data_IF_203082373776
#
_entry.id   IF_203082373776
#
_cell.length_a   1.000
_cell.length_b   1.000
_cell.length_c   1.000
_cell.angle_alpha   90.00
_cell.angle_beta   90.00
_cell.angle_gamma   90.00
#
_symmetry.space_group_name_H-M   'P 1'
#
loop_
_entity.id
_entity.type
_entity.pdbx_description
1 polymer ?
#
# COMPACT_ATOMS: atom_id res chain seq x y z
N UNK A 1 -7.12 -13.22 16.27
CA UNK A 1 -5.74 -13.74 15.09
C UNK A 1 -5.32 -12.82 14.18
N UNK A 2 -6.52 -11.90 13.74
CA UNK A 2 -5.35 -10.62 12.70
C UNK A 2 -4.20 -9.85 13.55
N UNK A 3 -5.01 -9.42 14.50
CA UNK A 3 -4.44 -8.71 15.50
C UNK A 3 -3.04 -8.84 16.08
N UNK A 4 -3.06 -10.57 16.13
CA UNK A 4 -1.52 -10.85 16.31
C UNK A 4 -0.56 -11.14 15.48
N UNK A 5 -0.80 -11.36 13.97
CA UNK A 5 -0.55 -11.49 13.09
C UNK A 5 0.18 -10.81 12.11
N UNK A 6 -1.01 -9.48 12.48
CA UNK A 6 -0.34 -8.34 11.61
C UNK A 6 0.22 -6.91 11.94
N UNK A 7 -0.44 -7.13 13.40
CA UNK A 7 -0.58 -5.77 14.15
C UNK A 7 0.45 -5.68 15.08
N UNK A 8 0.65 -6.80 15.80
CA UNK A 8 1.83 -6.51 16.97
C UNK A 8 3.29 -6.47 16.39
N UNK A 9 4.12 -7.45 14.85
CA UNK A 9 4.52 -6.97 14.28
C UNK A 9 5.29 -6.18 13.86
N UNK A 10 4.09 -4.71 13.28
CA UNK A 10 4.38 -3.80 13.18
C UNK A 10 4.42 -2.84 13.87
N UNK A 11 3.56 -2.92 15.30
CA UNK A 11 3.47 -2.26 17.22
C UNK A 11 5.21 -2.05 17.04
N UNK A 12 5.64 -3.84 17.24
CA UNK A 12 6.93 -4.32 18.04
C UNK A 12 7.65 -3.58 17.44
N UNK A 13 7.80 -3.26 15.31
CA UNK A 13 8.72 -2.79 14.89
C UNK A 13 8.98 -1.39 15.39
N UNK A 14 7.49 -0.27 15.22
CA UNK A 14 7.26 0.64 15.98
C UNK A 14 8.29 1.10 17.05
N UNK A 15 7.94 0.41 18.03
CA UNK A 15 8.38 0.39 19.43
C UNK A 15 9.92 1.09 19.53
N UNK A 16 10.60 -0.53 18.71
CA UNK A 16 11.89 -1.03 18.21
C UNK A 16 12.62 0.42 17.64
N UNK A 17 12.28 1.33 16.66
CA UNK A 17 12.27 2.26 16.28
C UNK A 17 12.34 3.39 17.46
N UNK A 18 11.49 3.95 17.83
CA UNK A 18 11.17 4.96 19.26
C UNK A 18 11.75 4.69 20.03
N UNK A 19 12.51 3.29 20.39
CA UNK A 19 13.18 2.88 22.25
C UNK A 19 15.03 4.12 21.26
N UNK A 20 15.07 3.89 19.98
CA UNK A 20 16.53 4.30 19.88
C UNK A 20 16.61 6.16 19.35
N UNK A 21 15.15 6.48 19.53
CA UNK A 21 15.54 8.03 18.93
C UNK A 21 15.96 8.56 20.86
N UNK A 22 16.72 9.66 20.89
CA UNK A 22 17.02 10.52 21.85
C UNK A 22 16.12 11.56 21.85
N UNK A 23 15.45 11.71 22.87
CA UNK A 23 14.53 12.88 23.18
C UNK A 23 13.13 12.73 23.01
N UNK A 24 12.47 10.71 22.80
CA UNK A 24 11.11 10.91 22.56
C UNK A 24 10.35 11.20 21.63
N UNK A 25 10.83 11.82 20.75
CA UNK A 25 10.16 12.49 19.60
C UNK A 25 9.48 11.23 18.61
N UNK A 26 7.95 10.98 19.04
CA UNK A 26 7.48 10.56 18.14
C UNK A 26 6.83 10.23 16.63
N UNK A 27 6.92 11.75 16.26
CA UNK A 27 7.28 12.07 14.64
C UNK A 27 8.29 11.67 14.06
N UNK A 28 9.49 11.65 14.73
CA UNK A 28 10.71 11.40 14.17
C UNK A 28 10.59 9.77 14.11
N UNK A 29 10.25 9.25 14.76
CA UNK A 29 10.22 7.58 14.87
C UNK A 29 9.14 7.08 13.29
N UNK A 30 7.89 8.11 13.20
CA UNK A 30 7.53 7.69 12.02
C UNK A 30 8.05 7.86 11.24
N UNK A 31 8.61 8.59 10.93
CA UNK A 31 9.04 9.73 9.20
C UNK A 31 10.81 8.60 9.26
N UNK A 32 10.90 7.91 10.11
CA UNK A 32 12.27 7.10 10.10
C UNK A 32 11.35 5.86 9.62
N UNK A 33 10.56 5.07 10.60
CA UNK A 33 10.18 3.81 9.88
C UNK A 33 9.20 3.75 8.37
N UNK A 34 8.68 4.97 8.03
CA UNK A 34 8.00 5.33 6.65
C UNK A 34 9.03 4.96 5.64
N UNK A 35 10.66 5.71 6.19
CA UNK A 35 11.13 5.94 4.74
C UNK A 35 11.86 4.20 5.17
N UNK A 36 12.11 3.76 6.00
CA UNK A 36 12.31 2.02 5.80
C UNK A 36 11.73 1.20 5.60
N UNK A 37 10.07 1.30 5.89
CA UNK A 37 9.51 0.54 5.13
C UNK A 37 9.35 0.79 3.38
N UNK A 38 9.76 1.81 3.10
CA UNK A 38 9.80 2.53 1.67
C UNK A 38 10.54 2.14 1.22
N UNK A 39 12.05 2.13 1.48
CA UNK A 39 13.07 1.23 1.15
C UNK A 39 13.24 -0.28 0.86
N UNK A 40 12.11 -0.64 1.59
CA UNK A 40 12.45 -2.62 2.03
C UNK A 40 10.71 -2.88 0.75
N UNK A 41 9.73 -1.73 0.53
CA UNK A 41 8.85 -1.98 -0.36
C UNK A 41 9.41 -1.47 -1.97
N UNK A 42 10.19 -0.81 -1.80
CA UNK A 42 10.81 -0.82 -3.62
C UNK A 42 11.12 -1.46 -4.44
N UNK A 43 11.53 -2.94 -4.16
CA UNK A 43 11.27 -3.92 -5.27
C UNK A 43 10.00 -4.43 -4.92
N UNK A 44 9.02 -4.53 -4.56
CA UNK A 44 7.42 -4.47 -4.34
C UNK A 44 7.01 -3.77 -5.62
N UNK A 45 6.82 -2.12 -5.41
CA UNK A 45 6.73 -1.32 -6.34
C UNK A 45 7.23 -1.25 -7.34
N UNK A 46 8.40 -1.81 -7.86
CA UNK A 46 9.02 -2.02 -8.99
C UNK A 46 8.84 -3.28 -9.82
N UNK A 47 7.81 -3.85 -8.91
CA UNK A 47 7.24 -5.38 -9.59
C UNK A 47 5.78 -4.29 -10.02
N UNK A 48 5.19 -3.96 -8.99
CA UNK A 48 3.35 -3.25 -9.28
C UNK A 48 3.85 -2.35 -10.25
N UNK A 49 4.85 -1.55 -10.78
CA UNK A 49 4.85 -0.62 -12.01
C UNK A 49 5.03 -1.80 -13.25
N UNK A 50 5.62 -2.72 -12.87
CA UNK A 50 5.42 -4.18 -14.18
C UNK A 50 4.06 -4.33 -14.95
N UNK A 51 3.57 -4.81 -13.64
CA UNK A 51 2.00 -5.14 -13.69
C UNK A 51 1.22 -3.88 -14.35
N UNK A 52 1.42 -2.55 -13.94
CA UNK A 52 0.38 -1.75 -14.45
C UNK A 52 0.50 -1.46 -15.65
N UNK A 53 1.84 -1.44 -16.33
CA UNK A 53 2.00 -1.57 -17.78
C UNK A 53 1.55 -2.60 -18.35
N UNK A 54 1.16 -4.10 -18.27
CA UNK A 54 1.29 -5.19 -18.61
C UNK A 54 -0.62 -5.06 -18.58
N UNK A 55 -1.34 -4.49 -17.69
CA UNK A 55 -2.35 -4.15 -17.35
C UNK A 55 -3.23 -3.33 -18.98
N UNK A 56 -2.17 -2.21 -18.64
CA UNK A 56 -2.18 -0.93 -20.17
C UNK A 56 -1.97 -1.94 -21.66
N UNK A 57 -1.26 -2.98 -21.59
CA UNK A 57 -1.62 -3.58 -22.51
C UNK A 57 -2.43 -4.63 -22.99
N UNK A 58 -3.16 -4.96 -22.06
CA UNK A 58 -4.43 -5.89 -22.23
C UNK A 58 -5.29 -5.24 -22.13
N UNK A 59 -5.49 -3.74 -22.16
CA UNK A 59 -6.65 -3.05 -22.32
C UNK A 59 -7.60 -3.14 -23.42
N UNK A 60 -6.99 -3.52 -24.74
CA UNK A 60 -6.98 -4.01 -26.09
C UNK A 60 -8.07 -4.87 -26.05
N UNK A 61 -7.66 -5.98 -25.41
CA UNK A 61 -7.96 -7.41 -25.43
C UNK A 61 -9.06 -7.28 -24.17
N UNK A 62 -8.98 -6.94 -23.52
CA UNK A 62 -10.21 -6.74 -22.44
C UNK A 62 -11.66 -6.10 -23.24
N UNK A 63 -11.41 -4.96 -24.05
CA UNK A 63 -12.50 -4.52 -24.85
C UNK A 63 -13.04 -5.86 -25.87
N UNK A 64 -12.45 -6.81 -26.46
CA UNK A 64 -12.95 -7.67 -27.26
C UNK A 64 -13.25 -8.57 -26.79
N UNK A 65 -12.81 -8.87 -25.57
CA UNK A 65 -13.34 -9.94 -23.87
C UNK A 65 -15.39 -9.38 -24.39
N UNK A 66 -15.07 -8.01 -24.21
CA UNK A 66 -16.73 -7.21 -23.27
C UNK A 66 -17.40 -7.40 -25.15
N UNK A 67 -16.96 -7.31 -26.04
CA UNK A 67 -17.75 -7.40 -27.06
C UNK A 67 -17.69 -8.78 -27.08
N UNK A 68 -17.10 -9.76 -27.55
CA UNK A 68 -17.76 -11.20 -27.61
C UNK A 68 -18.83 -11.86 -26.11
N UNK A 69 -18.70 -11.40 -25.21
CA UNK A 69 -19.37 -11.76 -24.25
C UNK A 69 -21.43 -11.52 -24.38
N UNK A 70 -21.19 -10.16 -25.62
CA UNK A 70 -22.72 -9.93 -26.01
C UNK A 70 -23.67 -9.32 -24.96
N UNK A 71 -23.06 -8.91 -23.23
CA UNK A 71 -23.66 -9.01 -22.05
C UNK A 71 -23.94 -9.86 -21.29
N UNK A 72 -23.32 -10.72 -21.20
CA UNK A 72 -23.19 -12.04 -20.33
C UNK A 72 -22.17 -12.15 -19.14
N UNK A 73 -22.41 -11.34 -18.35
CA UNK A 73 -21.70 -11.04 -17.12
C UNK A 73 -20.28 -12.14 -16.72
N UNK A 74 -20.96 -13.17 -16.79
CA UNK A 74 -20.25 -14.39 -16.34
C UNK A 74 -19.65 -14.88 -17.23
N UNK A 75 -19.74 -14.91 -18.32
CA UNK A 75 -18.72 -15.25 -19.65
C UNK A 75 -17.79 -14.30 -19.93
N UNK A 76 -18.22 -12.72 -19.30
CA UNK A 76 -17.32 -11.45 -19.36
C UNK A 76 -16.38 -11.95 -18.42
N UNK A 77 -16.59 -11.94 -17.19
CA UNK A 77 -15.69 -12.36 -15.69
C UNK A 77 -14.91 -13.80 -16.09
N UNK A 78 -15.23 -14.49 -16.26
CA UNK A 78 -14.59 -15.81 -16.80
C UNK A 78 -13.15 -15.52 -17.48
N UNK A 79 -13.85 -14.97 -18.80
CA UNK A 79 -12.75 -14.68 -19.79
C UNK A 79 -11.87 -13.71 -19.43
N UNK A 80 -12.18 -12.33 -18.60
CA UNK A 80 -10.96 -11.64 -17.99
C UNK A 80 -10.44 -12.11 -16.90
N UNK A 81 -10.49 -13.00 -16.18
CA UNK A 81 -9.90 -13.88 -15.19
C UNK A 81 -8.85 -14.68 -16.09
N UNK A 82 -9.13 -15.29 -17.34
CA UNK A 82 -8.18 -16.51 -18.00
C UNK A 82 -7.38 -15.11 -18.61
N UNK A 83 -7.72 -14.11 -19.12
CA UNK A 83 -6.93 -12.83 -19.26
C UNK A 83 -6.05 -12.86 -18.27
N UNK A 84 -5.99 -12.31 -17.00
CA UNK A 84 -5.72 -12.12 -16.24
C UNK A 84 -4.17 -13.06 -15.42
N UNK A 85 -4.63 -14.32 -15.64
CA UNK A 85 -3.92 -15.50 -15.68
C UNK A 85 -2.74 -15.21 -16.82
N UNK A 86 -3.22 -15.40 -18.17
CA UNK A 86 -2.38 -15.35 -19.22
C UNK A 86 -0.92 -14.16 -19.46
N UNK A 87 -1.13 -13.12 -18.59
CA UNK A 87 -0.58 -11.68 -18.41
C UNK A 87 0.24 -11.91 -17.09
N UNK A 88 -0.21 -12.96 -16.36
CA UNK A 88 0.80 -12.70 -14.81
C UNK A 88 0.20 -11.95 -14.06
N UNK A 89 -0.55 -11.29 -14.31
CA UNK A 89 -1.21 -10.11 -13.65
C UNK A 89 -1.82 -10.83 -12.34
N UNK A 90 -1.52 -10.31 -11.34
CA UNK A 90 -2.37 -10.88 -9.73
C UNK A 90 -2.76 -9.32 -9.28
N UNK A 91 -4.20 -9.20 -9.03
CA UNK A 91 -5.13 -7.96 -8.64
C UNK A 91 -4.49 -7.50 -6.72
N UNK A 92 -4.57 -9.35 -6.04
CA UNK A 92 -4.07 -8.33 -5.07
C UNK A 92 -2.27 -7.71 -4.56
N UNK A 93 -1.67 -7.97 -5.25
CA UNK A 93 -0.51 -6.87 -5.32
C UNK A 93 -0.77 -5.51 -4.81
N UNK A 94 -1.54 -4.83 -5.37
CA UNK A 94 -2.35 -3.80 -5.49
C UNK A 94 -2.70 -3.29 -3.88
N UNK A 95 -3.08 -4.33 -3.30
CA UNK A 95 -3.64 -3.58 -1.94
C UNK A 95 -2.58 -3.56 -0.47
N UNK A 96 -2.14 -4.66 -1.05
CA UNK A 96 -0.55 -4.23 -0.21
C UNK A 96 -0.37 -3.13 0.28
N UNK A 97 0.09 -2.94 -0.56
CA UNK A 97 0.80 -1.10 -0.83
C UNK A 97 -0.64 -0.07 -0.31
N UNK A 98 -1.81 -0.27 0.03
CA UNK A 98 -2.19 0.37 0.06
C UNK A 98 -2.71 0.28 2.12
N UNK A 99 -2.46 -0.62 2.59
CA UNK A 99 -2.09 -1.28 3.45
C UNK A 99 -0.42 -0.51 4.41
N UNK A 100 0.21 0.09 3.82
CA UNK A 100 1.43 0.63 4.25
C UNK A 100 0.93 2.14 4.42
N UNK A 101 0.08 2.58 3.28
CA UNK A 101 -0.45 3.95 3.45
C UNK A 101 -1.21 4.21 4.93
N UNK A 102 -2.12 3.75 5.33
CA UNK A 102 -2.60 3.79 6.08
C UNK A 102 -1.49 4.45 7.52
N UNK A 103 -0.59 3.54 8.16
CA UNK A 103 0.42 3.94 8.96
C UNK A 103 0.79 5.49 8.95
N UNK A 104 1.34 5.78 7.48
CA UNK A 104 2.00 7.10 6.94
C UNK A 104 0.85 8.10 7.53
N UNK A 105 -0.17 7.85 7.26
CA UNK A 105 -1.66 9.20 7.42
C UNK A 105 -1.94 8.87 8.78
N UNK A 106 -1.75 7.74 9.70
CA UNK A 106 -2.06 8.28 11.22
C UNK A 106 -0.87 9.08 11.91
N UNK A 107 0.49 8.59 11.38
CA UNK A 107 1.53 9.77 11.85
C UNK A 107 1.88 10.91 11.32
N UNK A 108 1.48 11.48 10.15
CA UNK A 108 1.38 12.41 9.57
C UNK A 108 0.35 13.61 10.69
N UNK A 109 -1.25 12.81 11.12
CA UNK A 109 -2.30 13.02 11.80
C UNK A 109 -1.99 13.44 12.92
N UNK A 110 -1.14 12.84 13.99
CA UNK A 110 -0.43 12.95 15.02
C UNK A 110 0.49 14.42 14.83
N UNK A 111 1.32 14.08 14.10
CA UNK A 111 2.45 15.57 14.03
C UNK A 111 2.12 16.58 14.07
N UNK A 112 0.83 16.54 12.96
CA UNK A 112 -0.27 17.49 12.93
C UNK A 112 -0.85 17.94 14.37
N UNK A 113 -1.61 16.79 14.64
CA UNK A 113 -1.97 17.09 16.46
C UNK A 113 -1.12 18.25 16.83
N UNK A 114 0.29 17.00 17.28
CA UNK A 114 1.22 17.79 18.21
C UNK A 114 1.55 19.22 17.95
N UNK A 115 1.89 19.88 16.99
CA UNK A 115 2.03 21.02 16.25
C UNK A 115 0.99 21.87 16.64
N UNK A 116 -0.08 21.46 15.92
CA UNK A 116 -1.38 22.29 16.69
C UNK A 116 -1.27 22.99 17.78
N UNK A 117 -1.41 21.49 18.59
CA UNK A 117 -1.15 21.82 20.05
C UNK A 117 -0.31 22.54 20.70
N UNK A 118 1.23 23.03 20.27
CA UNK A 118 2.11 23.17 20.71
C UNK A 118 2.38 24.99 20.05
N UNK A 119 1.51 25.36 19.15
CA UNK A 119 1.18 26.50 18.43
C UNK A 119 1.81 27.75 19.47
N UNK A 120 1.59 27.96 20.60
CA UNK A 120 1.86 28.97 21.24
C UNK A 120 3.22 29.07 21.80
N UNK A 121 4.25 28.00 21.67
CA UNK A 121 5.82 27.75 22.19
C UNK A 121 6.50 28.25 21.09
N UNK A 122 6.40 28.13 20.16
CA UNK A 122 7.00 28.41 18.52
C UNK A 122 7.16 29.80 17.94
N UNK A 123 6.20 30.82 18.49
CA UNK A 123 5.71 32.02 18.35
C UNK A 123 6.85 32.93 19.24
#
# INVERSE_FOLDING_TARGET
MFETIILQPIFNALLLIYSIIPGGDFGIAVILFTVIIRFLLYPLLKRQLHQSKQMRKMQPELAKIKKAANGNRQVEAMQQMELYKKYGIKPFRSILLLFIQIPIFIGLYQVIMIISLHRDQVA
#
